data_IF_295130186777
#
_entry.id   IF_295130186777
#
_cell.length_a   1.000
_cell.length_b   1.000
_cell.length_c   1.000
_cell.angle_alpha   90.00
_cell.angle_beta   90.00
_cell.angle_gamma   90.00
#
_symmetry.space_group_name_H-M   'P 1'
#
loop_
_entity.id
_entity.type
_entity.pdbx_description
1 polymer ?
#
# COMPACT_ATOMS: atom_id res chain seq x y z
N UNK A 1 12.21 3.85 -53.91
CA UNK A 1 12.90 3.37 -52.58
C UNK A 1 11.52 3.51 -51.03
N UNK A 2 11.59 2.59 -50.57
CA UNK A 2 10.23 1.51 -49.75
C UNK A 2 10.97 2.22 -48.78
N UNK A 3 10.14 3.08 -48.25
CA UNK A 3 9.90 3.91 -46.40
C UNK A 3 10.08 2.25 -45.74
N UNK A 4 10.80 1.48 -45.08
CA UNK A 4 10.68 0.48 -44.11
C UNK A 4 10.46 1.51 -42.97
N UNK A 5 9.15 1.58 -42.42
CA UNK A 5 8.69 2.22 -41.36
C UNK A 5 8.79 0.91 -40.15
N UNK A 6 9.83 1.25 -39.08
CA UNK A 6 10.13 0.22 -38.01
C UNK A 6 8.44 0.64 -37.33
N UNK A 7 7.93 -0.99 -37.16
CA UNK A 7 7.14 -1.10 -36.12
C UNK A 7 7.42 -1.75 -34.71
N UNK A 8 7.71 -0.59 -33.91
CA UNK A 8 8.30 -0.70 -32.98
C UNK A 8 7.32 -1.73 -32.19
N UNK A 9 7.95 -2.88 -31.89
CA UNK A 9 6.19 -3.89 -31.09
C UNK A 9 7.13 -3.21 -29.67
N UNK A 10 5.82 -2.60 -29.22
CA UNK A 10 5.27 -1.89 -27.97
C UNK A 10 4.79 -3.37 -26.94
N UNK A 11 5.66 -4.56 -26.83
CA UNK A 11 5.41 -5.67 -25.87
C UNK A 11 5.28 -4.45 -24.58
N UNK A 12 3.45 -4.51 -24.36
CA UNK A 12 3.33 -3.86 -23.02
C UNK A 12 3.64 -5.09 -22.06
N UNK A 13 4.38 -4.60 -21.01
CA UNK A 13 4.68 -4.97 -19.71
C UNK A 13 3.16 -4.89 -18.98
N UNK A 14 1.77 -5.91 -19.55
CA UNK A 14 0.81 -5.90 -18.32
C UNK A 14 2.11 -7.02 -17.55
N UNK A 15 2.03 -6.71 -16.13
CA UNK A 15 2.19 -7.26 -15.06
C UNK A 15 0.46 -7.61 -14.77
N UNK A 16 0.24 -9.05 -15.25
CA UNK A 16 -1.33 -8.64 -14.97
C UNK A 16 -1.39 -9.38 -13.34
N UNK A 17 -1.85 -8.03 -12.62
CA UNK A 17 -2.47 -8.68 -11.36
C UNK A 17 -3.89 -8.90 -11.82
N UNK A 18 -4.01 -10.35 -12.31
CA UNK A 18 -5.29 -10.80 -12.27
C UNK A 18 -5.72 -11.76 -11.85
N UNK A 19 -5.80 -11.02 -10.09
CA UNK A 19 -5.72 -12.07 -8.86
C UNK A 19 -7.98 -11.47 -9.22
N UNK A 20 -8.18 -12.66 -9.18
CA UNK A 20 -9.77 -12.25 -8.81
C UNK A 20 -10.28 -12.11 -7.80
N UNK A 21 -10.79 -11.03 -7.67
CA UNK A 21 -11.22 -9.75 -6.54
C UNK A 21 -12.93 -10.68 -6.27
N UNK A 22 -12.64 -10.73 -4.58
CA UNK A 22 -11.91 -10.82 -3.74
C UNK A 22 -10.98 -12.15 -3.58
N UNK A 23 -9.67 -11.57 -3.05
CA UNK A 23 -8.74 -13.16 -2.55
C UNK A 23 -9.63 -13.67 -1.89
N UNK A 24 -9.09 -14.97 -2.07
CA UNK A 24 -9.45 -16.37 -0.99
C UNK A 24 -8.88 -15.19 0.53
N UNK A 25 -9.06 -15.77 1.39
CA UNK A 25 -8.33 -15.22 2.66
C UNK A 25 -7.05 -15.48 3.00
N UNK A 26 -5.77 -15.21 3.56
CA UNK A 26 -4.81 -15.49 3.66
C UNK A 26 -3.76 -14.84 4.42
N UNK A 27 -2.58 -14.87 5.49
CA UNK A 27 -1.91 -14.34 6.85
C UNK A 27 -1.06 -13.72 5.84
N UNK A 28 -1.42 -13.05 4.59
CA UNK A 28 -0.33 -11.87 3.99
C UNK A 28 -0.46 -12.00 2.64
N UNK A 29 -0.12 -10.88 1.85
CA UNK A 29 0.20 -10.16 0.79
C UNK A 29 1.23 -9.04 0.72
N UNK A 30 1.61 -8.99 -0.19
CA UNK A 30 2.89 -8.34 -0.98
C UNK A 30 2.51 -7.03 -2.16
N UNK A 31 2.40 -5.63 -1.82
CA UNK A 31 1.70 -4.59 -2.60
C UNK A 31 2.69 -3.80 -3.32
N UNK A 32 3.48 -3.60 -4.35
CA UNK A 32 4.04 -3.13 -5.45
C UNK A 32 3.57 -1.11 -4.88
N UNK A 33 4.86 -0.67 -4.53
CA UNK A 33 5.19 1.03 -4.89
C UNK A 33 3.49 1.49 -5.85
N UNK A 34 3.43 2.78 -5.65
CA UNK A 34 2.13 3.00 -6.63
C UNK A 34 1.06 1.89 -6.45
N UNK A 35 0.38 1.43 -5.48
CA UNK A 35 -1.11 1.11 -5.38
C UNK A 35 -1.49 1.52 -4.27
N UNK A 36 -2.95 1.31 -4.54
CA UNK A 36 -3.69 1.42 -3.60
C UNK A 36 -5.11 0.38 -3.29
N UNK A 37 -4.98 -0.53 -1.89
CA UNK A 37 -5.69 -1.48 -2.28
C UNK A 37 -6.44 -1.55 -0.52
N UNK A 38 -7.46 -2.50 -0.64
CA UNK A 38 -8.65 -1.81 0.70
C UNK A 38 -8.67 -3.76 1.10
N UNK A 39 -8.18 -3.98 2.51
CA UNK A 39 -8.43 -5.79 2.90
C UNK A 39 -9.43 -5.87 4.01
N UNK A 40 -9.90 -6.62 3.73
CA UNK A 40 -11.72 -7.20 4.34
C UNK A 40 -11.03 -8.27 5.50
N UNK A 41 -10.68 -8.27 6.98
CA UNK A 41 -10.35 -9.08 7.76
C UNK A 41 -11.02 -10.13 8.32
N UNK A 42 -10.98 -11.26 8.54
CA UNK A 42 -11.57 -12.59 8.55
C UNK A 42 -10.99 -13.17 9.82
N UNK A 43 -11.35 -12.98 10.74
CA UNK A 43 -11.41 -13.99 11.98
C UNK A 43 -10.69 -15.20 12.09
N UNK A 44 -9.78 -15.58 12.34
CA UNK A 44 -9.49 -16.94 12.33
C UNK A 44 -9.38 -17.51 13.66
N UNK A 45 -8.81 -17.00 14.51
CA UNK A 45 -8.79 -17.32 16.33
C UNK A 45 -9.52 -15.72 17.01
N UNK A 46 -9.65 -16.14 18.78
CA UNK A 46 -10.14 -15.04 19.09
C UNK A 46 -9.37 -13.66 18.85
N UNK A 47 -7.90 -13.64 18.51
CA UNK A 47 -7.67 -12.40 18.47
C UNK A 47 -6.38 -12.02 17.23
N UNK A 48 -6.72 -13.26 16.38
CA UNK A 48 -5.82 -13.03 14.98
C UNK A 48 -6.76 -12.91 13.83
N UNK A 49 -5.97 -12.35 12.77
CA UNK A 49 -6.64 -12.12 11.58
C UNK A 49 -5.97 -13.02 9.88
N UNK A 50 -6.64 -13.91 9.55
CA UNK A 50 -6.19 -13.49 7.84
C UNK A 50 -7.48 -12.70 6.89
N UNK A 51 -6.69 -12.01 6.14
CA UNK A 51 -7.37 -11.15 5.36
C UNK A 51 -7.29 -11.55 3.80
N UNK A 52 -8.31 -10.77 3.17
CA UNK A 52 -9.01 -11.48 1.48
C UNK A 52 -8.66 -9.32 1.31
N UNK A 53 -7.48 -9.29 -0.04
CA UNK A 53 -7.97 -7.96 -0.72
C UNK A 53 -9.30 -7.95 -1.13
N UNK A 54 -9.81 -6.63 -1.47
CA UNK A 54 -11.15 -6.77 -1.75
C UNK A 54 -11.34 -5.65 -2.97
N UNK A 55 -10.33 -4.55 -2.97
CA UNK A 55 -10.20 -3.55 -4.21
C UNK A 55 -8.90 -3.53 -4.16
N UNK A 56 -7.82 -3.30 -5.52
CA UNK A 56 -6.68 -2.96 -5.96
C UNK A 56 -6.67 -2.25 -7.33
N UNK A 57 -6.13 -1.30 -6.78
CA UNK A 57 -5.92 -0.20 -7.99
C UNK A 57 -4.39 0.45 -8.15
N UNK A 58 -4.00 1.24 -9.15
CA UNK A 58 -2.82 1.89 -9.78
C UNK A 58 -2.68 3.03 -8.86
N UNK A 59 -2.06 3.74 -8.49
CA UNK A 59 -1.71 5.07 -7.77
C UNK A 59 -0.69 5.33 -7.75
N UNK A 60 -0.68 6.34 -9.09
CA UNK A 60 0.27 6.89 -9.30
C UNK A 60 0.90 8.53 -9.14
N UNK A 61 -0.38 8.80 -8.15
CA UNK A 61 -0.04 10.38 -7.49
C UNK A 61 1.30 10.28 -6.50
N UNK A 62 1.52 11.67 -6.15
CA UNK A 62 2.62 11.66 -5.64
C UNK A 62 1.99 12.84 -4.63
N UNK A 63 2.20 12.61 -3.50
CA UNK A 63 1.12 13.01 -2.40
C UNK A 63 1.92 13.95 -1.18
N UNK A 64 1.40 15.13 -1.05
CA UNK A 64 1.78 16.06 0.09
C UNK A 64 1.93 15.47 1.58
N UNK A 65 2.57 15.26 2.36
CA UNK A 65 2.48 14.64 3.01
C UNK A 65 1.63 15.49 4.43
N UNK A 66 1.53 16.81 4.25
CA UNK A 66 0.43 17.39 5.35
C UNK A 66 -0.62 17.87 4.68
N UNK A 67 -0.95 16.90 3.43
CA UNK A 67 -2.28 16.94 3.27
C UNK A 67 -2.83 15.72 2.32
N UNK A 68 -3.29 14.86 3.65
CA UNK A 68 -3.57 13.66 3.30
C UNK A 68 -5.00 13.48 3.51
N UNK A 69 -5.56 14.47 3.94
CA UNK A 69 -7.22 14.31 4.48
C UNK A 69 -8.42 13.92 3.65
N UNK A 70 -8.16 14.38 2.58
CA UNK A 70 -8.79 14.04 1.19
C UNK A 70 -8.87 12.93 0.48
N UNK A 71 -7.58 12.14 0.88
CA UNK A 71 -7.30 11.14 0.04
C UNK A 71 -8.36 9.78 0.22
N UNK A 72 -8.75 9.68 1.64
CA UNK A 72 -9.57 8.74 1.99
C UNK A 72 -11.13 9.27 2.07
N UNK A 73 -11.96 8.67 1.47
CA UNK A 73 -13.47 8.46 1.81
C UNK A 73 -13.74 8.87 3.33
N UNK A 74 -14.73 9.74 3.95
CA UNK A 74 -15.09 9.83 4.94
C UNK A 74 -15.67 8.33 5.03
N UNK A 75 -16.90 7.74 4.26
CA UNK A 75 -17.23 6.69 4.29
C UNK A 75 -16.73 5.64 3.76
N UNK A 76 -16.75 4.26 3.77
CA UNK A 76 -16.19 3.27 3.75
C UNK A 76 -16.65 1.86 4.15
N UNK A 77 -16.41 0.83 3.39
CA UNK A 77 -16.86 -0.61 4.01
C UNK A 77 -16.64 -0.89 5.52
N UNK A 78 -17.07 -0.93 6.44
CA UNK A 78 -16.98 -1.78 7.97
C UNK A 78 -16.13 -2.73 8.20
N UNK A 79 -15.03 -2.99 8.90
CA UNK A 79 -14.22 -4.45 8.68
C UNK A 79 -13.49 -4.30 7.97
N UNK A 80 -12.91 -2.97 6.93
CA UNK A 80 -11.60 -2.90 6.06
C UNK A 80 -10.45 -2.03 6.45
N UNK A 81 -9.66 -2.33 5.46
CA UNK A 81 -8.74 -1.03 6.01
C UNK A 81 -8.30 -0.93 4.61
N UNK A 82 -8.13 0.56 4.51
CA UNK A 82 -7.66 1.14 3.43
C UNK A 82 -6.26 1.91 3.57
N UNK A 83 -5.22 1.43 2.02
CA UNK A 83 -4.12 1.48 2.16
C UNK A 83 -3.95 2.59 1.09
N UNK A 84 -2.72 3.13 1.14
CA UNK A 84 -1.83 3.83 0.30
C UNK A 84 -0.94 3.77 0.15
N UNK A 85 0.06 2.77 -0.91
CA UNK A 85 1.16 2.76 -1.19
C UNK A 85 2.00 3.63 -2.02
N UNK A 86 2.75 4.53 -1.71
CA UNK A 86 2.79 5.96 -2.80
C UNK A 86 4.08 6.14 -2.46
N UNK A 87 4.40 7.28 -3.52
CA UNK A 87 5.50 8.44 -2.73
C UNK A 87 5.17 9.66 -2.48
N UNK A 88 5.79 10.08 -1.05
CA UNK A 88 5.05 11.19 -0.19
C UNK A 88 6.23 12.33 -1.07
N UNK A 89 5.89 14.21 -0.36
CA UNK A 89 6.83 14.93 -0.37
C UNK A 89 5.99 16.32 0.43
N UNK A 90 7.24 16.71 0.69
CA UNK A 90 6.81 18.14 1.35
C UNK A 90 7.36 19.23 0.90
N UNK A 91 7.04 20.67 0.90
CA UNK A 91 7.96 22.04 0.86
C UNK A 91 6.84 22.59 -0.49
N UNK A 92 7.19 23.87 -0.13
CA UNK A 92 6.32 24.93 -0.94
C UNK A 92 7.06 25.10 -2.51
N UNK A 93 8.20 24.81 -2.67
CA UNK A 93 8.80 25.23 -4.00
C UNK A 93 8.86 23.79 -4.56
N UNK A 94 9.19 23.38 -6.27
CA UNK A 94 9.79 22.68 -6.67
C UNK A 94 10.68 21.79 -6.30
N UNK A 95 11.71 22.83 -5.75
CA UNK A 95 13.50 22.51 -5.34
C UNK A 95 13.11 21.10 -3.81
N UNK A 96 12.39 22.26 -3.33
CA UNK A 96 12.04 21.61 -1.92
C UNK A 96 11.29 19.96 -1.83
N UNK A 97 10.77 19.86 -2.50
CA UNK A 97 9.49 19.01 -2.76
C UNK A 97 10.30 17.37 -3.88
N UNK A 98 11.40 18.03 -4.53
CA UNK A 98 11.96 17.04 -4.99
C UNK A 98 13.30 16.61 -3.71
N UNK A 99 13.68 17.25 -2.88
CA UNK A 99 14.64 16.97 -2.37
C UNK A 99 14.01 16.17 -0.64
N UNK A 100 12.81 16.29 -0.53
CA UNK A 100 12.39 15.93 0.27
C UNK A 100 11.35 14.63 -0.30
N UNK A 101 10.98 14.00 -0.72
CA UNK A 101 10.17 12.74 -1.57
C UNK A 101 10.86 11.45 -0.87
N UNK A 102 9.82 10.80 -0.28
CA UNK A 102 9.95 9.33 1.15
C UNK A 102 8.55 9.21 0.27
N UNK A 103 9.18 7.78 0.84
CA UNK A 103 7.69 6.44 0.53
C UNK A 103 6.91 6.69 1.57
N UNK A 104 5.55 6.48 1.50
CA UNK A 104 4.47 6.59 2.17
C UNK A 104 3.77 5.13 2.25
N UNK A 105 3.67 4.53 3.82
CA UNK A 105 2.08 3.71 3.67
C UNK A 105 1.03 4.62 4.49
N UNK A 106 0.22 4.91 3.63
CA UNK A 106 -1.04 5.81 4.30
C UNK A 106 -2.21 4.95 4.97
N UNK A 107 -2.53 4.62 5.76
CA UNK A 107 -3.36 3.33 5.88
C UNK A 107 -4.89 4.36 6.61
N UNK A 108 -6.14 3.52 6.50
CA UNK A 108 -7.85 3.89 6.90
C UNK A 108 -8.18 3.07 7.85
N UNK A 109 -8.10 2.97 9.12
CA UNK A 109 -8.75 1.63 9.56
C UNK A 109 -10.19 1.84 10.16
N UNK A 110 -10.92 1.13 9.19
CA UNK A 110 -12.44 0.94 9.32
C UNK A 110 -13.00 -0.29 10.50
N UNK A 111 -12.33 -0.84 11.45
CA UNK A 111 -12.77 -2.00 11.97
C UNK A 111 -12.38 -1.44 13.33
N UNK A 112 -13.47 -2.32 14.25
CA UNK A 112 -13.57 -1.75 15.68
C UNK A 112 -11.99 -1.83 16.51
N UNK A 113 -11.12 -2.91 16.00
CA UNK A 113 -9.94 -3.08 16.76
C UNK A 113 -8.54 -2.40 16.56
N UNK A 114 -7.95 -2.38 17.62
CA UNK A 114 -6.64 -1.86 17.65
C UNK A 114 -6.23 -2.63 16.55
N UNK A 115 -5.06 -3.20 16.00
CA UNK A 115 -4.53 -3.95 15.49
C UNK A 115 -2.82 -3.95 15.57
N UNK A 116 -2.26 -5.03 15.71
CA UNK A 116 -0.52 -4.87 15.58
C UNK A 116 -0.60 -5.84 13.95
N UNK A 117 0.22 -5.59 13.41
CA UNK A 117 0.61 -6.26 12.00
C UNK A 117 2.42 -6.38 12.39
N UNK A 118 2.75 -7.22 11.37
CA UNK A 118 3.64 -6.84 10.83
C UNK A 118 4.45 -6.55 9.24
N UNK A 119 4.55 -5.58 9.33
CA UNK A 119 5.14 -5.00 7.61
C UNK A 119 6.61 -5.19 7.14
N UNK A 120 7.28 -5.46 6.10
CA UNK A 120 8.06 -6.25 5.44
C UNK A 120 8.20 -5.17 4.58
N UNK A 121 9.49 -5.07 4.28
CA UNK A 121 9.70 -4.07 3.23
C UNK A 121 10.96 -4.84 1.88
N UNK A 122 10.90 -4.12 0.84
CA UNK A 122 11.89 -5.01 -0.20
C UNK A 122 12.47 -3.97 -0.99
N UNK A 123 13.80 -3.37 -0.57
CA UNK A 123 14.38 -2.49 -1.16
C UNK A 123 15.36 -2.39 -2.57
N UNK A 124 14.79 -3.78 -3.39
CA UNK A 124 15.57 -3.99 -4.55
C UNK A 124 14.34 -4.50 -5.62
N UNK A 125 14.31 -4.15 -6.64
CA UNK A 125 13.37 -5.09 -7.46
C UNK A 125 13.12 -6.39 -7.22
N UNK A 126 14.33 -7.21 -7.47
CA UNK A 126 14.62 -8.38 -6.89
C UNK A 126 15.05 -8.67 -5.54
N UNK A 127 14.61 -7.95 -4.69
CA UNK A 127 15.64 -8.31 -3.43
C UNK A 127 14.56 -9.38 -2.47
N UNK A 128 15.02 -9.52 -1.41
CA UNK A 128 14.64 -10.43 0.01
C UNK A 128 13.67 -8.80 0.74
N UNK A 129 12.56 -9.76 1.22
CA UNK A 129 11.74 -8.57 2.61
C UNK A 129 12.46 -8.48 3.48
N UNK A 130 12.63 -7.82 4.31
CA UNK A 130 13.34 -7.00 5.64
C UNK A 130 12.32 -7.01 6.23
N UNK A 131 12.16 -7.64 7.23
CA UNK A 131 11.00 -7.11 8.80
C UNK A 131 11.39 -5.32 9.09
N UNK A 132 10.35 -4.50 8.93
CA UNK A 132 10.66 -3.15 9.76
C UNK A 132 9.48 -3.15 11.24
N UNK A 133 9.54 -1.59 11.44
CA UNK A 133 8.65 -1.69 12.64
C UNK A 133 7.67 -0.73 12.65
N UNK A 134 6.62 -0.96 12.61
CA UNK A 134 5.75 0.07 12.59
C UNK A 134 5.08 0.05 14.19
N UNK A 135 3.72 0.54 14.11
CA UNK A 135 3.00 1.20 15.64
C UNK A 135 1.93 0.44 15.41
N UNK A 136 1.25 -0.54 14.34
CA UNK A 136 -0.41 -1.09 14.46
C UNK A 136 -0.93 0.37 14.15
N UNK A 137 -2.12 -0.19 14.21
CA UNK A 137 -3.46 0.80 13.90
C UNK A 137 -5.08 0.93 14.60
N UNK A 138 -5.20 2.40 14.84
CA UNK A 138 -6.42 2.37 15.61
C UNK A 138 -7.13 2.40 15.39
N UNK A 139 -9.11 2.12 15.88
CA UNK A 139 -10.25 2.23 15.74
C UNK A 139 -10.21 3.21 14.59
N UNK A 140 -10.88 3.57 13.54
CA UNK A 140 -11.19 5.05 12.99
C UNK A 140 -10.26 5.84 12.45
N UNK A 141 -9.12 5.67 13.31
CA UNK A 141 -8.01 6.50 12.77
C UNK A 141 -6.86 6.69 11.52
N UNK A 142 -6.63 7.44 10.92
CA UNK A 142 -5.83 7.60 9.73
C UNK A 142 -4.25 7.20 10.57
N UNK A 143 -3.53 6.65 9.87
CA UNK A 143 -2.35 6.29 10.05
C UNK A 143 -1.25 6.59 8.91
N UNK A 144 0.13 6.30 9.37
CA UNK A 144 0.98 6.46 8.22
C UNK A 144 2.16 6.24 8.73
N UNK A 145 2.82 5.81 7.94
CA UNK A 145 4.97 4.96 8.37
C UNK A 145 5.00 5.70 6.86
N UNK A 146 6.41 6.17 7.20
CA UNK A 146 7.38 6.86 6.22
C UNK A 146 8.69 6.04 6.32
N UNK A 147 9.16 5.87 5.12
CA UNK A 147 11.03 5.50 4.87
C UNK A 147 11.66 6.48 3.79
N UNK A 148 12.93 6.89 4.46
CA UNK A 148 13.36 8.08 3.44
C UNK A 148 14.54 7.38 2.61
N UNK A 149 13.81 6.04 2.17
CA UNK A 149 14.34 5.14 1.44
C UNK A 149 13.63 4.37 0.25
N UNK A 150 13.97 4.20 -0.97
CA UNK A 150 13.22 3.36 -2.02
C UNK A 150 12.73 2.22 -1.59
N UNK A 151 11.61 2.07 -1.55
CA UNK A 151 10.60 0.54 -1.66
C UNK A 151 10.14 0.16 -2.35
N UNK A 152 9.98 -0.82 -3.25
CA UNK A 152 9.61 -1.39 -4.53
C UNK A 152 8.60 -2.42 -4.08
N UNK A 153 8.21 -2.70 -2.77
CA UNK A 153 7.34 -3.62 -2.29
C UNK A 153 7.19 -3.66 -0.83
N UNK A 154 5.69 -3.78 -0.28
CA UNK A 154 5.47 -3.68 1.06
C UNK A 154 4.99 -5.41 1.14
N UNK A 155 5.00 -5.87 2.51
CA UNK A 155 4.62 -7.02 2.50
C UNK A 155 3.70 -7.05 3.85
N UNK A 156 2.70 -6.67 4.31
CA UNK A 156 1.62 -7.09 5.16
C UNK A 156 1.26 -8.43 5.53
N UNK A 157 1.12 -8.69 6.94
CA UNK A 157 0.68 -10.08 7.62
C UNK A 157 0.83 -10.35 9.00
N UNK A 158 0.46 -11.14 9.31
CA UNK A 158 0.11 -11.72 10.94
C UNK A 158 -0.74 -10.51 11.64
N UNK A 159 -1.63 -9.63 10.96
CA UNK A 159 -2.50 -8.98 11.55
C UNK A 159 -3.51 -9.37 13.10
N UNK A 160 -3.08 -9.00 14.19
CA UNK A 160 -3.87 -9.33 15.48
C UNK A 160 -4.47 -8.30 16.33
N UNK A 161 -5.29 -8.32 17.48
CA UNK A 161 -5.87 -7.45 18.03
C UNK A 161 -4.57 -7.49 19.12
N UNK A 162 -4.54 -5.78 18.97
CA UNK A 162 -3.13 -5.49 19.85
C UNK A 162 -3.75 -5.39 21.79
N UNK A 163 -2.55 -5.69 22.25
CA UNK A 163 -3.19 -5.59 23.92
C UNK A 163 -2.63 -4.53 24.35
#
# INVERSE_FOLDING_TARGET
MRNLFLILFLTAITFGYSQELPTEPANGYAFPIGSKFTIKLYETDSACFDYSIIEFEPFQEIVDIFDTNDLFKEDGEEGTIEYYFCIGTRGDTEEERQENMQVLLLMKNRTKFILSYKSEIQRTEEGEFEETSNIGIYPGAKGSEMWPYMIYSIGLRDFEISK
#
